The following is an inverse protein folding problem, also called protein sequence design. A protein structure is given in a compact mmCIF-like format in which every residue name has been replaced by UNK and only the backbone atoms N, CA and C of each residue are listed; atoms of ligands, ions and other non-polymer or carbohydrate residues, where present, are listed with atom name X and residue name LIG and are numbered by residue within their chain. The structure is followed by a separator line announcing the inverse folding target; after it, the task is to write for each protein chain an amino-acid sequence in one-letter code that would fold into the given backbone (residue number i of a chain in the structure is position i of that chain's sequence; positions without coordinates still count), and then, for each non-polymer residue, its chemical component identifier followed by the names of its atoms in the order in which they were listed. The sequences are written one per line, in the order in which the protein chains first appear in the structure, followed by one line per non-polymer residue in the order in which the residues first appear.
data_IF_509059935330
#
_entry.id   IF_509059935330
#
_cell.length_a   1.000
_cell.length_b   1.000
_cell.length_c   1.000
_cell.angle_alpha   90.00
_cell.angle_beta   90.00
_cell.angle_gamma   90.00
#
_symmetry.space_group_name_H-M   'P 1'
#
loop_
_entity.id
_entity.type
_entity.pdbx_description
1 polymer ?
#
# COMPACT_ATOMS: atom_id res chain seq x y z
N UNK A 1 5.18 -34.98 53.79
CA UNK A 1 5.00 -33.78 54.56
C UNK A 1 4.11 -32.84 54.09
N UNK A 2 2.77 -33.33 54.97
CA UNK A 2 2.28 -31.98 56.05
C UNK A 2 2.88 -30.88 56.31
N UNK A 3 2.49 -29.84 56.41
CA UNK A 3 1.01 -29.15 56.27
C UNK A 3 1.18 -27.45 56.53
N UNK A 4 0.44 -26.54 56.43
CA UNK A 4 -0.80 -26.22 56.64
C UNK A 4 -1.40 -24.75 56.37
N UNK A 5 -2.76 -25.08 56.07
CA UNK A 5 -4.04 -24.28 55.59
C UNK A 5 -4.17 -23.38 57.21
N UNK A 6 -3.86 -22.07 57.54
CA UNK A 6 -3.94 -20.82 58.51
C UNK A 6 -5.03 -19.57 57.99
N UNK A 7 -6.55 -20.17 57.99
CA UNK A 7 -7.65 -18.86 57.82
C UNK A 7 -7.83 -18.97 59.65
N UNK A 8 -7.47 -18.07 59.81
CA UNK A 8 -8.05 -17.02 60.94
C UNK A 8 -8.93 -15.87 60.83
N UNK A 9 -10.30 -15.65 61.02
CA UNK A 9 -10.67 -14.21 61.31
C UNK A 9 -10.27 -13.41 62.14
N UNK A 10 -10.40 -12.43 62.44
CA UNK A 10 -10.16 -11.14 63.19
C UNK A 10 -10.17 -10.39 62.75
N UNK A 11 -10.60 -9.20 63.22
CA UNK A 11 -10.86 -7.48 63.08
C UNK A 11 -9.60 -6.73 63.59
N UNK A 12 -8.95 -6.11 62.94
CA UNK A 12 -7.59 -5.75 62.96
C UNK A 12 -8.26 -4.12 62.73
N UNK A 13 -7.48 -3.36 63.81
CA UNK A 13 -7.47 -2.15 64.00
C UNK A 13 -6.64 -1.36 63.16
N UNK A 14 -6.99 -0.12 62.73
CA UNK A 14 -5.93 0.75 62.10
C UNK A 14 -4.88 1.36 63.29
N UNK A 15 -3.49 0.92 63.33
CA UNK A 15 -2.65 1.78 63.51
C UNK A 15 -1.64 1.89 62.16
N UNK A 16 -1.34 3.07 62.64
CA UNK A 16 -0.33 3.62 61.27
C UNK A 16 0.71 3.42 62.39
N UNK A 17 1.59 2.64 61.60
CA UNK A 17 2.71 2.37 62.06
C UNK A 17 3.55 3.01 60.80
N UNK A 18 4.55 3.99 61.17
CA UNK A 18 5.25 4.77 60.48
C UNK A 18 6.56 3.64 59.95
N UNK A 19 6.92 3.18 58.82
CA UNK A 19 8.25 2.28 57.90
C UNK A 19 8.99 3.04 58.34
N UNK A 20 10.31 2.68 58.62
CA UNK A 20 11.38 3.38 58.99
C UNK A 20 12.38 3.09 57.37
N UNK A 21 12.90 4.45 56.57
CA UNK A 21 13.71 4.28 55.43
C UNK A 21 14.02 3.27 55.07
N UNK A 22 14.39 1.89 54.33
CA UNK A 22 15.77 1.12 54.20
C UNK A 22 16.87 2.30 53.54
N UNK A 23 17.85 1.88 54.17
CA UNK A 23 19.46 2.16 53.87
C UNK A 23 19.77 2.44 52.74
N UNK A 24 19.91 3.46 51.90
CA UNK A 24 20.83 4.06 50.50
C UNK A 24 22.08 3.19 50.52
N UNK A 25 22.25 2.27 49.27
CA UNK A 25 23.67 1.90 49.06
C UNK A 25 24.83 2.95 48.38
N UNK A 26 25.51 3.27 49.13
CA UNK A 26 26.92 3.47 48.96
C UNK A 26 27.26 3.91 47.40
N UNK A 27 27.38 4.95 47.17
CA UNK A 27 27.43 6.18 45.53
C UNK A 27 29.17 5.73 45.16
N UNK A 28 28.90 4.45 44.61
CA UNK A 28 30.48 3.59 43.84
C UNK A 28 30.67 4.66 42.72
N UNK A 29 31.70 5.96 43.14
CA UNK A 29 32.44 6.81 41.70
C UNK A 29 33.07 6.07 40.94
N UNK A 30 31.82 6.00 39.75
CA UNK A 30 32.49 5.46 38.82
C UNK A 30 33.42 6.33 37.96
N UNK A 31 34.57 6.27 37.67
CA UNK A 31 35.12 7.17 36.67
C UNK A 31 34.55 7.57 35.82
N UNK A 32 34.57 8.67 35.02
CA UNK A 32 34.44 9.08 33.79
C UNK A 32 35.63 8.43 32.51
N UNK A 33 34.93 7.24 32.04
CA UNK A 33 35.21 6.28 30.91
C UNK A 33 35.66 7.25 29.60
N UNK A 34 36.06 7.40 29.22
CA UNK A 34 37.03 8.43 27.86
C UNK A 34 36.31 7.60 27.21
N UNK A 35 35.40 8.18 26.12
CA UNK A 35 34.59 7.63 25.33
C UNK A 35 35.44 7.72 24.15
N UNK A 36 36.46 6.73 23.60
CA UNK A 36 36.92 6.96 22.64
C UNK A 36 36.19 7.33 21.30
N UNK A 37 36.96 8.39 21.22
CA UNK A 37 36.29 8.69 19.78
C UNK A 37 36.93 7.65 18.90
N UNK A 38 36.53 6.90 18.69
CA UNK A 38 36.83 6.29 17.40
C UNK A 38 36.38 6.78 16.11
N UNK A 39 37.23 7.53 15.82
CA UNK A 39 37.54 8.22 14.64
C UNK A 39 37.44 7.29 13.28
N UNK A 40 36.60 6.32 13.25
CA UNK A 40 35.77 5.14 12.39
C UNK A 40 35.90 6.54 10.88
N UNK A 41 37.49 6.00 10.17
CA UNK A 41 37.62 6.31 8.95
C UNK A 41 36.28 6.27 7.74
N UNK A 42 35.52 6.84 7.60
CA UNK A 42 34.03 6.76 6.82
C UNK A 42 34.89 6.71 5.55
N UNK A 43 34.63 5.51 5.20
CA UNK A 43 35.64 4.96 3.74
C UNK A 43 34.41 5.60 2.63
N UNK A 44 35.03 6.95 2.98
CA UNK A 44 34.42 7.95 1.67
C UNK A 44 34.52 7.84 0.01
N UNK A 45 34.54 6.61 -0.21
CA UNK A 45 35.03 5.95 -1.75
C UNK A 45 33.94 5.05 -2.16
N UNK A 46 32.45 5.08 -2.09
CA UNK A 46 31.45 4.55 -2.08
C UNK A 46 30.52 5.49 -2.67
N UNK A 47 30.29 6.86 -2.72
CA UNK A 47 29.74 7.37 -2.96
C UNK A 47 29.76 8.48 -3.79
N UNK A 48 30.72 7.87 -5.49
CA UNK A 48 30.54 8.66 -6.53
C UNK A 48 29.15 7.41 -7.35
N UNK A 49 29.18 6.32 -7.18
CA UNK A 49 27.94 5.26 -8.02
C UNK A 49 26.61 5.79 -7.46
N UNK A 50 26.72 5.79 -6.52
CA UNK A 50 25.29 6.18 -6.19
C UNK A 50 24.38 7.62 -6.62
N UNK A 51 25.15 8.96 -6.61
CA UNK A 51 24.55 9.45 -7.61
C UNK A 51 24.26 9.56 -8.62
N UNK A 52 25.30 8.61 -9.42
CA UNK A 52 24.72 8.53 -10.87
C UNK A 52 22.77 7.84 -11.08
N UNK A 53 22.82 6.97 -10.20
CA UNK A 53 21.24 6.30 -10.37
C UNK A 53 20.65 7.02 -10.23
N UNK A 54 20.61 7.92 -9.36
CA UNK A 54 19.67 8.79 -8.32
C UNK A 54 19.15 9.95 -10.06
N UNK A 55 20.22 9.97 -10.76
CA UNK A 55 19.70 11.59 -11.52
C UNK A 55 19.06 11.33 -12.49
N UNK A 56 19.19 9.57 -13.33
CA UNK A 56 18.76 9.64 -14.43
C UNK A 56 17.25 9.74 -14.77
N UNK A 57 16.54 8.59 -13.56
CA UNK A 57 15.07 9.16 -13.98
C UNK A 57 14.23 10.24 -13.60
N UNK A 58 14.88 11.46 -13.22
CA UNK A 58 14.99 12.91 -13.40
C UNK A 58 15.02 13.73 -14.05
N UNK A 59 15.82 12.75 -14.85
CA UNK A 59 16.86 14.09 -16.52
C UNK A 59 15.68 13.08 -17.58
N UNK A 60 15.16 11.52 -17.71
CA UNK A 60 14.59 11.79 -18.45
C UNK A 60 12.99 12.09 -18.15
N UNK A 61 12.65 12.30 -16.92
CA UNK A 61 11.51 12.91 -16.75
C UNK A 61 11.51 14.75 -17.20
N UNK A 62 12.41 15.41 -17.01
CA UNK A 62 12.39 16.43 -17.39
C UNK A 62 12.56 16.80 -18.41
N UNK A 63 12.99 15.54 -19.54
CA UNK A 63 13.41 15.52 -20.79
C UNK A 63 11.92 15.31 -21.76
N UNK A 64 11.21 14.37 -20.97
CA UNK A 64 9.57 13.92 -21.76
C UNK A 64 9.09 15.48 -21.58
N UNK A 65 9.44 15.86 -20.28
CA UNK A 65 8.27 17.26 -19.56
C UNK A 65 8.85 18.27 -20.71
N UNK A 66 9.89 18.83 -20.70
CA UNK A 66 10.29 19.86 -21.85
C UNK A 66 10.07 19.13 -23.32
N UNK A 67 10.11 17.94 -23.84
CA UNK A 67 9.45 17.66 -25.02
C UNK A 67 7.82 17.55 -25.37
N UNK A 68 7.16 16.90 -24.30
CA UNK A 68 5.57 17.37 -24.52
C UNK A 68 5.47 18.74 -24.40
N UNK A 69 6.16 19.49 -23.53
CA UNK A 69 5.41 21.24 -23.65
C UNK A 69 5.87 21.94 -25.00
N UNK A 70 7.12 21.55 -25.40
CA UNK A 70 7.10 22.25 -26.79
C UNK A 70 6.55 21.79 -28.00
N UNK A 71 6.41 20.18 -27.91
CA UNK A 71 5.35 19.49 -29.28
C UNK A 71 4.03 20.65 -28.72
N UNK A 72 3.04 20.51 -27.85
CA UNK A 72 2.36 21.48 -26.88
C UNK A 72 2.28 22.85 -27.63
N UNK A 73 3.02 23.71 -27.48
CA UNK A 73 3.38 24.64 -27.83
C UNK A 73 3.03 24.77 -29.41
N UNK A 74 3.38 23.76 -30.04
CA UNK A 74 4.21 23.93 -31.71
C UNK A 74 2.74 23.61 -32.49
N UNK A 75 1.57 22.56 -31.14
CA UNK A 75 0.61 21.88 -32.09
C UNK A 75 -0.42 22.98 -32.10
N UNK A 76 -0.61 24.02 -31.38
CA UNK A 76 -1.74 25.00 -30.16
C UNK A 76 -2.64 24.48 -29.47
N UNK A 77 -3.07 25.58 -28.97
CA UNK A 77 -4.27 25.30 -27.58
C UNK A 77 -5.36 24.21 -27.69
N UNK A 78 -6.06 24.48 -28.68
CA UNK A 78 -7.01 23.56 -29.52
C UNK A 78 -6.81 22.11 -29.55
N UNK A 79 -5.50 21.80 -30.15
CA UNK A 79 -5.06 20.20 -30.21
C UNK A 79 -4.64 19.93 -29.21
N UNK A 80 -3.84 20.28 -28.45
CA UNK A 80 -3.81 19.85 -27.32
C UNK A 80 -4.49 20.23 -26.15
N UNK A 81 -5.56 20.16 -25.84
CA UNK A 81 -6.84 20.59 -25.04
C UNK A 81 -7.83 19.32 -25.76
N UNK A 82 -8.00 18.94 -26.96
CA UNK A 82 -8.77 17.92 -27.46
C UNK A 82 -7.75 16.64 -27.20
N UNK A 83 -6.47 16.41 -27.08
CA UNK A 83 -5.82 15.59 -27.00
C UNK A 83 -6.32 15.47 -25.46
N UNK A 84 -6.07 16.00 -24.60
CA UNK A 84 -5.79 16.27 -23.11
C UNK A 84 -7.84 15.07 -22.87
N UNK A 85 -8.81 16.00 -23.31
CA UNK A 85 -10.30 15.81 -23.48
C UNK A 85 -10.23 14.27 -23.90
N UNK A 86 -9.19 13.85 -24.90
CA UNK A 86 -9.60 12.80 -25.73
C UNK A 86 -8.92 11.52 -24.13
N UNK A 87 -7.44 11.46 -23.49
CA UNK A 87 -7.08 11.60 -22.76
C UNK A 87 -8.14 10.59 -21.45
N UNK A 88 -8.76 11.62 -21.04
CA UNK A 88 -9.67 11.93 -19.89
C UNK A 88 -11.02 10.87 -20.42
N UNK A 89 -11.62 11.04 -21.42
CA UNK A 89 -12.58 10.31 -22.29
C UNK A 89 -11.98 9.12 -22.18
N UNK A 90 -10.95 8.75 -22.54
CA UNK A 90 -10.33 6.99 -23.19
C UNK A 90 -10.36 6.36 -21.61
N UNK A 91 -9.87 7.08 -20.33
CA UNK A 91 -9.46 6.90 -18.96
C UNK A 91 -10.81 6.36 -18.50
N UNK A 92 -12.14 7.30 -18.74
CA UNK A 92 -13.42 7.47 -18.27
C UNK A 92 -14.00 6.39 -18.93
N UNK A 93 -14.07 5.86 -20.21
CA UNK A 93 -14.48 5.02 -20.87
C UNK A 93 -13.47 3.49 -20.46
N UNK A 94 -12.35 3.35 -20.52
CA UNK A 94 -12.00 2.00 -19.70
C UNK A 94 -12.44 1.67 -18.68
N UNK A 95 -12.17 2.72 -17.68
CA UNK A 95 -12.83 2.25 -15.95
C UNK A 95 -14.04 2.10 -16.01
N UNK A 96 -15.11 2.27 -16.93
CA UNK A 96 -16.25 1.85 -17.56
C UNK A 96 -16.48 0.65 -17.79
N UNK A 97 -16.14 0.78 -18.86
CA UNK A 97 -15.69 -0.95 -19.33
C UNK A 97 -15.40 -2.03 -18.72
N UNK A 98 -14.38 -2.18 -18.01
CA UNK A 98 -13.60 -3.02 -17.53
C UNK A 98 -14.80 -3.76 -16.70
N UNK A 99 -15.57 -3.42 -15.77
CA UNK A 99 -16.51 -3.99 -15.46
C UNK A 99 -18.12 -4.35 -16.35
N UNK A 100 -17.98 -3.51 -17.16
CA UNK A 100 -19.26 -3.87 -18.23
C UNK A 100 -19.00 -5.08 -18.98
N UNK A 101 -17.93 -5.42 -19.63
CA UNK A 101 -17.71 -5.84 -20.33
C UNK A 101 -16.61 -7.59 -20.16
N UNK A 102 -16.02 -6.90 -18.98
CA UNK A 102 -14.49 -8.31 -18.52
C UNK A 102 -14.58 -9.31 -18.87
N UNK A 103 -15.89 -9.58 -18.33
CA UNK A 103 -16.14 -11.62 -18.28
C UNK A 103 -16.36 -11.74 -19.88
N UNK A 104 -17.21 -10.79 -20.04
CA UNK A 104 -17.39 -11.32 -21.95
C UNK A 104 -16.32 -11.50 -22.99
N UNK A 105 -15.13 -10.45 -22.30
CA UNK A 105 -13.95 -9.90 -23.28
C UNK A 105 -12.72 -11.12 -23.09
N UNK A 106 -12.81 -11.94 -21.73
CA UNK A 106 -12.23 -12.96 -21.06
C UNK A 106 -12.50 -14.29 -21.68
N UNK A 107 -14.34 -14.80 -21.85
CA UNK A 107 -14.61 -15.44 -22.28
C UNK A 107 -14.29 -15.27 -23.88
N UNK A 108 -14.64 -14.34 -24.46
CA UNK A 108 -14.20 -13.93 -26.57
C UNK A 108 -12.63 -14.37 -26.75
N UNK A 109 -11.58 -14.25 -25.91
CA UNK A 109 -10.77 -14.58 -25.94
C UNK A 109 -9.98 -16.05 -25.31
N UNK A 110 -10.77 -16.79 -24.63
CA UNK A 110 -10.38 -17.97 -23.68
C UNK A 110 -9.24 -17.59 -23.08
N UNK A 111 -9.14 -16.39 -22.29
CA UNK A 111 -8.44 -15.91 -21.39
C UNK A 111 -9.03 -16.04 -19.54
N UNK A 112 -8.45 -16.18 -18.71
CA UNK A 112 -8.97 -16.51 -17.19
C UNK A 112 -9.66 -15.08 -16.91
N UNK A 113 -10.82 -15.50 -16.65
CA UNK A 113 -11.84 -14.08 -15.85
C UNK A 113 -11.52 -12.89 -15.49
N UNK A 114 -10.07 -13.30 -14.51
CA UNK A 114 -9.28 -12.32 -13.64
C UNK A 114 -8.63 -10.98 -14.42
N UNK A 115 -8.06 -11.98 -16.24
CA UNK A 115 -8.02 -11.25 -17.29
C UNK A 115 -8.69 -10.61 -17.90
N UNK A 116 -10.01 -10.29 -17.90
CA UNK A 116 -11.20 -10.00 -18.54
C UNK A 116 -11.22 -8.46 -18.49
N UNK A 117 -11.23 -8.00 -17.16
CA UNK A 117 -11.03 -6.51 -16.58
C UNK A 117 -10.44 -5.88 -17.31
N UNK A 118 -8.87 -6.37 -17.11
CA UNK A 118 -7.66 -5.11 -17.77
C UNK A 118 -7.71 -5.43 -19.32
N UNK A 119 -8.23 -6.39 -19.50
CA UNK A 119 -8.15 -6.50 -20.98
C UNK A 119 -9.16 -5.43 -21.56
N UNK A 120 -10.55 -6.02 -21.00
CA UNK A 120 -11.87 -4.87 -21.27
C UNK A 120 -11.98 -3.57 -21.27
N UNK A 121 -10.89 -3.30 -19.87
CA UNK A 121 -11.01 -1.62 -20.01
C UNK A 121 -9.82 -0.96 -20.90
N UNK A 122 -8.16 -2.31 -21.53
CA UNK A 122 -7.63 -1.70 -22.07
C UNK A 122 -8.52 -1.29 -23.47
N UNK A 123 -9.07 -2.23 -23.96
CA UNK A 123 -9.73 -2.02 -25.34
C UNK A 123 -10.30 -1.19 -25.41
N UNK A 124 -11.71 -0.53 -24.04
CA UNK A 124 -12.29 0.11 -24.24
C UNK A 124 -11.66 1.50 -24.08
N UNK A 125 -10.74 1.75 -23.35
CA UNK A 125 -9.80 2.77 -23.73
C UNK A 125 -9.16 3.24 -24.63
N UNK A 126 -8.62 2.10 -25.43
CA UNK A 126 -8.30 1.92 -27.19
C UNK A 126 -8.70 2.64 -28.03
N UNK A 127 -10.18 1.87 -28.10
CA UNK A 127 -11.18 2.45 -29.05
C UNK A 127 -11.81 3.89 -28.61
N UNK A 128 -12.06 4.32 -27.14
CA UNK A 128 -12.41 6.12 -26.98
C UNK A 128 -11.01 6.26 -27.51
N UNK A 129 -9.78 6.31 -27.43
CA UNK A 129 -8.75 6.92 -27.86
C UNK A 129 -9.27 6.90 -29.43
N UNK A 130 -8.53 5.94 -30.05
CA UNK A 130 -8.84 6.57 -31.33
C UNK A 130 -10.54 7.21 -32.18
N UNK A 131 -12.00 6.81 -31.56
CA UNK A 131 -12.51 7.53 -31.95
C UNK A 131 -12.35 9.15 -31.18
N UNK A 132 -12.18 9.60 -30.26
CA UNK A 132 -11.64 11.04 -30.39
C UNK A 132 -10.58 11.27 -31.08
N UNK A 133 -9.31 10.26 -31.38
CA UNK A 133 -8.55 11.01 -32.18
C UNK A 133 -9.29 11.25 -33.69
N UNK A 134 -9.98 10.21 -34.33
CA UNK A 134 -10.81 10.40 -35.23
C UNK A 134 -11.37 12.13 -35.26
N UNK A 135 -12.18 12.03 -34.34
CA UNK A 135 -13.35 13.39 -34.30
C UNK A 135 -12.39 14.12 -34.35
N UNK A 136 -11.18 14.36 -33.01
CA UNK A 136 -10.19 15.87 -33.29
C UNK A 136 -9.58 15.71 -34.78
N UNK A 137 -9.20 14.48 -35.46
CA UNK A 137 -8.74 15.03 -36.83
C UNK A 137 -9.42 15.79 -38.14
N UNK A 138 -11.24 15.44 -37.13
CA UNK A 138 -11.95 15.70 -38.42
C UNK A 138 -12.20 17.76 -38.00
N UNK A 139 -12.09 18.13 -36.60
CA UNK A 139 -12.64 18.85 -36.02
C UNK A 139 -11.29 20.15 -36.26
N UNK A 140 -10.21 19.06 -36.44
CA UNK A 140 -8.85 20.45 -36.76
C UNK A 140 -9.14 20.49 -37.68
N UNK A 141 -9.31 19.46 -39.08
CA UNK A 141 -9.29 19.85 -40.86
C UNK A 141 -10.76 20.70 -41.06
N UNK A 142 -11.44 20.75 -39.77
CA UNK A 142 -12.77 21.49 -40.11
C UNK A 142 -12.14 23.52 -40.35
N UNK A 143 -11.64 23.18 -38.58
CA UNK A 143 -10.98 24.66 -38.35
C UNK A 143 -10.17 24.78 -39.34
N UNK A 144 -8.76 24.42 -39.70
CA UNK A 144 -7.79 25.05 -40.63
C UNK A 144 -8.26 25.20 -42.03
N UNK A 145 -9.58 24.71 -42.54
CA UNK A 145 -10.41 25.42 -43.49
C UNK A 145 -10.45 26.45 -43.54
N UNK A 146 -11.32 26.94 -42.13
CA UNK A 146 -11.91 28.33 -41.86
C UNK A 146 -11.02 28.92 -41.47
N UNK A 147 -9.73 28.77 -41.20
CA UNK A 147 -8.78 30.05 -40.98
C UNK A 147 -7.51 30.05 -41.68
N UNK A 148 -8.11 29.73 -43.07
CA UNK A 148 -7.34 29.93 -44.24
C UNK A 148 -6.44 31.78 -43.96
N UNK A 149 -5.16 31.09 -43.83
CA UNK A 149 -4.67 32.60 -43.82
C UNK A 149 -4.19 33.86 -42.59
N UNK A 150 -5.15 33.67 -41.47
CA UNK A 150 -4.73 34.49 -40.17
C UNK A 150 -3.42 33.97 -39.48
N UNK A 151 -2.76 34.51 -39.32
CA UNK A 151 -1.38 34.19 -38.26
C UNK A 151 -2.20 33.27 -37.35
N UNK A 152 -1.68 32.86 -36.23
CA UNK A 152 -2.04 32.05 -35.34
C UNK A 152 -1.52 33.10 -33.96
N UNK A 153 -2.38 33.71 -33.15
CA UNK A 153 -2.23 33.77 -31.96
C UNK A 153 -0.88 33.57 -31.03
N UNK A 154 -0.60 34.25 -30.49
CA UNK A 154 1.01 33.83 -29.77
C UNK A 154 0.43 33.24 -28.56
N UNK A 155 -0.81 33.77 -27.66
CA UNK A 155 -1.51 32.88 -27.08
C UNK A 155 -1.78 31.44 -27.18
N UNK A 156 -2.04 31.35 -28.47
CA UNK A 156 -2.72 29.74 -28.57
C UNK A 156 -1.39 28.74 -28.58
N UNK A 157 -0.21 29.56 -28.85
CA UNK A 157 1.08 28.71 -28.35
C UNK A 157 1.16 28.49 -26.79
N UNK A 158 1.06 29.57 -26.28
CA UNK A 158 1.52 29.24 -24.96
C UNK A 158 0.49 28.60 -24.19
N UNK A 159 -0.48 28.90 -23.79
CA UNK A 159 -2.08 27.70 -23.67
C UNK A 159 -1.58 26.16 -24.23
N UNK A 160 -1.25 26.06 -25.91
CA UNK A 160 -0.83 24.39 -26.48
C UNK A 160 0.65 24.30 -25.33
N UNK A 161 1.41 24.93 -24.99
CA UNK A 161 2.55 24.73 -24.12
C UNK A 161 1.98 23.58 -22.53
N UNK A 162 0.79 24.46 -22.24
CA UNK A 162 0.68 24.20 -20.65
C UNK A 162 -0.12 22.96 -20.61
N UNK A 163 -0.71 22.70 -21.81
CA UNK A 163 -1.69 21.77 -21.83
C UNK A 163 -0.74 20.40 -22.11
N UNK A 164 0.16 20.85 -23.01
CA UNK A 164 1.72 19.87 -23.35
C UNK A 164 2.72 19.33 -22.25
N UNK A 165 2.62 20.72 -20.91
CA UNK A 165 3.17 20.18 -19.48
C UNK A 165 2.08 19.31 -18.93
N UNK A 166 0.88 19.48 -18.99
CA UNK A 166 -0.29 18.33 -17.55
C UNK A 166 -0.04 17.50 -18.74
N UNK A 167 -0.12 16.91 -19.94
CA UNK A 167 -0.04 15.86 -21.01
C UNK A 167 1.66 15.42 -20.52
N UNK A 168 2.56 15.81 -20.43
CA UNK A 168 3.91 15.37 -20.20
C UNK A 168 3.99 15.03 -18.37
N UNK A 169 3.60 15.66 -17.75
CA UNK A 169 3.28 15.67 -15.99
C UNK A 169 2.69 14.06 -15.48
N UNK A 170 1.59 13.71 -16.96
CA UNK A 170 0.73 12.76 -16.72
C UNK A 170 1.52 11.37 -17.35
N UNK A 171 1.96 11.40 -18.41
CA UNK A 171 3.23 10.46 -18.65
C UNK A 171 4.29 9.96 -17.95
N UNK A 172 4.55 11.02 -17.01
CA UNK A 172 6.06 10.73 -16.22
C UNK A 172 5.64 10.58 -15.03
N UNK A 173 4.43 10.64 -14.48
CA UNK A 173 3.68 10.33 -13.31
C UNK A 173 3.45 8.79 -13.63
N UNK A 174 3.44 8.47 -14.80
CA UNK A 174 2.92 7.05 -14.78
C UNK A 174 4.11 6.16 -15.55
N UNK A 175 5.14 6.76 -15.71
CA UNK A 175 6.56 5.83 -15.84
C UNK A 175 7.13 6.18 -14.05
N UNK A 176 7.12 7.10 -14.03
CA UNK A 176 7.67 7.07 -12.29
C UNK A 176 6.54 6.22 -11.39
N UNK A 177 5.32 6.08 -11.76
CA UNK A 177 4.69 5.01 -10.94
C UNK A 177 4.81 3.32 -11.33
N UNK A 178 4.98 3.41 -12.63
CA UNK A 178 5.85 1.60 -13.22
C UNK A 178 7.40 1.46 -12.75
N UNK A 179 7.96 2.22 -12.74
CA UNK A 179 9.22 2.23 -12.10
C UNK A 179 9.86 2.03 -10.63
N UNK A 180 8.13 2.26 -9.41
CA UNK A 180 8.24 1.81 -8.46
C UNK A 180 7.67 0.50 -8.24
N UNK A 181 6.59 0.25 -9.47
CA UNK A 181 6.71 -1.72 -9.45
C UNK A 181 7.07 -2.60 -9.56
N UNK A 182 8.21 -2.29 -10.95
CA UNK A 182 9.65 -2.71 -10.78
C UNK A 182 10.36 -2.99 -10.20
N UNK A 183 10.39 -1.78 -9.18
CA UNK A 183 11.20 -1.77 -8.09
C UNK A 183 10.73 -3.03 -7.18
N UNK A 184 9.50 -2.71 -6.43
CA UNK A 184 9.30 -3.67 -6.16
C UNK A 184 9.10 -5.15 -6.31
N UNK A 185 8.96 -5.15 -7.62
CA UNK A 185 9.15 -6.62 -7.97
C UNK A 185 10.71 -7.28 -7.72
N UNK A 186 11.80 -5.76 -7.92
CA UNK A 186 13.02 -6.37 -7.65
C UNK A 186 13.48 -6.96 -6.02
N UNK A 187 12.48 -6.14 -5.44
CA UNK A 187 12.78 -6.45 -4.30
C UNK A 187 12.30 -8.03 -3.25
N UNK A 188 11.33 -8.46 -3.79
CA UNK A 188 11.10 -10.04 -4.04
C UNK A 188 11.76 -10.64 -4.39
N UNK A 189 12.86 -10.60 -4.82
CA UNK A 189 13.89 -11.53 -5.87
C UNK A 189 13.30 -12.01 -6.88
N UNK A 190 12.41 -11.65 -7.30
CA UNK A 190 11.74 -12.53 -8.78
C UNK A 190 11.99 -12.02 -9.74
N UNK A 191 13.20 -11.11 -10.26
CA UNK A 191 13.96 -10.42 -10.97
C UNK A 191 15.15 -9.77 -10.99
N UNK A 192 16.34 -10.73 -10.78
CA UNK A 192 17.65 -10.44 -10.61
C UNK A 192 18.14 -9.16 -11.69
N UNK A 193 18.59 -8.74 -10.90
CA UNK A 193 19.96 -7.67 -11.95
C UNK A 193 19.20 -6.39 -12.38
N UNK A 194 17.80 -6.61 -11.82
CA UNK A 194 17.37 -4.93 -12.19
C UNK A 194 18.14 -3.59 -11.29
N UNK A 195 18.67 -2.11 -11.82
CA UNK A 195 19.40 -1.47 -10.94
C UNK A 195 18.29 -1.01 -10.49
N UNK A 196 18.98 -1.08 -8.41
CA UNK A 196 18.01 -0.47 -7.36
C UNK A 196 18.27 1.11 -7.91
N UNK A 197 15.92 1.51 -7.84
CA UNK A 197 15.95 2.75 -8.20
C UNK A 197 16.08 3.92 -6.90
N UNK A 198 17.31 4.17 -6.73
CA UNK A 198 17.40 5.08 -5.01
C UNK A 198 16.51 6.49 -5.19
N UNK A 199 16.53 7.13 -4.37
CA UNK A 199 15.92 7.88 -4.05
C UNK A 199 15.58 8.90 -4.66
N UNK A 200 14.01 8.68 -5.38
CA UNK A 200 13.99 9.70 -6.53
C UNK A 200 12.85 10.08 -6.57
N UNK A 201 13.13 11.76 -6.46
CA UNK A 201 12.00 12.75 -5.80
C UNK A 201 10.80 12.23 -7.21
N UNK A 202 10.85 12.57 -8.17
CA UNK A 202 9.54 11.79 -9.35
C UNK A 202 9.16 10.64 -8.76
N UNK A 203 9.78 9.63 -8.03
CA UNK A 203 8.70 8.48 -7.57
C UNK A 203 8.24 9.14 -6.14
N UNK A 204 8.60 9.47 -5.52
CA UNK A 204 7.83 10.16 -4.34
C UNK A 204 6.49 11.30 -4.80
N UNK A 205 6.94 11.78 -5.37
CA UNK A 205 5.63 12.79 -5.89
C UNK A 205 4.73 11.61 -6.79
N UNK A 206 5.31 10.87 -7.65
CA UNK A 206 4.05 9.73 -8.13
C UNK A 206 3.47 9.05 -6.92
N UNK A 207 4.20 8.70 -6.41
CA UNK A 207 3.85 8.37 -4.51
C UNK A 207 2.22 9.01 -4.29
N UNK A 208 2.81 10.09 -3.62
CA UNK A 208 1.94 11.38 -2.89
C UNK A 208 0.79 10.95 -4.29
N UNK A 209 1.10 11.60 -5.21
CA UNK A 209 -0.28 12.05 -6.42
C UNK A 209 -1.31 10.84 -6.38
N UNK A 210 -0.79 9.51 -6.23
CA UNK A 210 -1.36 8.14 -6.13
C UNK A 210 -1.82 7.86 -5.08
N UNK A 211 -1.44 8.11 -3.77
CA UNK A 211 -1.78 8.10 -2.33
C UNK A 211 -3.17 9.39 -2.33
N UNK A 212 -2.93 10.47 -3.15
CA UNK A 212 -4.06 11.35 -3.05
C UNK A 212 -4.95 10.94 -3.88
N UNK A 213 -4.99 10.80 -4.97
CA UNK A 213 -6.24 10.10 -5.84
C UNK A 213 -6.88 9.04 -5.09
N UNK A 214 -6.02 8.25 -4.49
CA UNK A 214 -6.72 6.95 -4.06
C UNK A 214 -7.68 7.19 -3.13
N UNK A 215 -7.05 8.19 -2.09
CA UNK A 215 -7.52 8.71 -0.60
C UNK A 215 -9.31 9.34 -1.26
N UNK A 216 -9.24 10.65 -2.58
CA UNK A 216 -10.17 10.87 -3.16
C UNK A 216 -11.16 9.77 -3.40
N UNK A 217 -10.79 8.58 -4.24
CA UNK A 217 -11.80 7.88 -4.85
C UNK A 217 -12.14 6.88 -3.96
N UNK A 218 -11.86 6.56 -2.59
CA UNK A 218 -12.71 5.77 -1.52
C UNK A 218 -13.12 6.04 -0.89
N UNK A 219 -12.80 7.56 -0.33
CA UNK A 219 -13.48 8.73 0.01
C UNK A 219 -13.23 8.35 1.53
N UNK A 220 -13.72 9.84 2.36
CA UNK A 220 -13.33 8.96 4.20
C UNK A 220 -13.55 8.01 4.82
N UNK A 221 -15.15 7.49 4.50
CA UNK A 221 -14.83 5.85 5.02
C UNK A 221 -14.46 4.53 5.07
N UNK A 222 -13.67 5.25 4.08
CA UNK A 222 -12.78 3.93 3.80
C UNK A 222 -11.99 3.23 4.98
N UNK A 223 -11.57 3.89 6.18
CA UNK A 223 -11.37 3.18 7.29
C UNK A 223 -10.13 2.90 7.19
N UNK A 224 -9.49 2.19 8.42
CA UNK A 224 -7.84 1.61 8.17
C UNK A 224 -7.77 1.00 6.63
N UNK A 225 -8.63 -0.04 6.02
CA UNK A 225 -8.32 -0.78 5.06
C UNK A 225 -7.96 0.00 4.20
N UNK A 226 -9.04 1.50 3.64
CA UNK A 226 -8.58 2.17 1.99
C UNK A 226 -7.38 3.00 2.43
N UNK A 227 -6.86 2.92 3.67
CA UNK A 227 -5.62 3.69 3.73
C UNK A 227 -4.33 2.85 3.48
N UNK A 228 -4.16 1.72 4.07
CA UNK A 228 -3.76 0.53 3.86
C UNK A 228 -3.70 0.37 2.44
N UNK A 229 -4.75 -0.37 1.15
CA UNK A 229 -4.97 0.11 0.41
C UNK A 229 -3.86 1.49 -0.77
N UNK A 230 -4.45 2.44 -0.07
CA UNK A 230 -3.85 3.59 -0.67
C UNK A 230 -2.40 3.73 -0.76
N UNK A 231 -1.77 3.01 0.35
CA UNK A 231 -0.06 3.25 0.94
C UNK A 231 0.09 2.17 0.25
N UNK A 232 -0.55 0.63 -0.13
CA UNK A 232 0.27 -0.37 -1.10
C UNK A 232 0.29 -0.16 -2.13
N UNK A 233 -0.57 0.72 -2.40
CA UNK A 233 -1.14 1.43 -4.48
C UNK A 233 0.20 2.15 -4.53
N UNK A 234 0.35 3.33 -3.11
CA UNK A 234 1.30 4.15 -3.77
C UNK A 234 2.95 4.06 -3.64
N UNK A 235 3.41 3.29 -2.78
CA UNK A 235 4.33 2.52 -2.30
C UNK A 235 4.38 0.91 -2.12
N UNK A 236 4.56 0.15 -3.21
CA UNK A 236 4.21 -1.08 -3.42
C UNK A 236 5.75 -2.03 -3.09
N UNK A 237 7.05 -1.14 -2.72
CA UNK A 237 8.33 -2.00 -2.47
C UNK A 237 8.42 -1.76 -0.81
N UNK A 238 7.72 -0.49 -0.44
CA UNK A 238 7.86 -0.24 1.25
C UNK A 238 7.28 -1.21 2.18
N UNK A 239 5.71 -1.08 1.17
CA UNK A 239 4.32 -2.01 1.56
C UNK A 239 4.81 -3.46 1.95
N UNK A 240 5.34 -4.05 0.82
CA UNK A 240 5.79 -5.60 0.89
C UNK A 240 6.58 -6.12 1.73
N UNK A 241 7.71 -5.29 1.74
CA UNK A 241 8.83 -5.03 2.64
C UNK A 241 8.20 -4.88 4.26
N UNK A 242 7.48 -4.27 4.54
CA UNK A 242 7.00 -3.31 5.98
C UNK A 242 5.95 -4.93 6.23
N UNK A 243 5.25 -5.53 5.45
CA UNK A 243 3.96 -6.47 5.49
C UNK A 243 5.26 -7.62 6.19
N UNK A 244 6.26 -8.19 5.37
CA UNK A 244 7.36 -9.09 5.65
C UNK A 244 7.82 -8.43 7.00
N UNK A 245 8.44 -7.65 7.34
CA UNK A 245 9.17 -7.23 8.95
C UNK A 245 7.49 -7.44 9.69
N UNK A 246 6.45 -7.24 9.55
CA UNK A 246 5.51 -7.18 10.33
C UNK A 246 5.23 -8.61 10.78
N UNK A 247 5.45 -9.42 9.95
CA UNK A 247 5.12 -10.56 9.86
C UNK A 247 6.15 -11.76 10.70
N UNK A 248 7.75 -11.22 10.29
CA UNK A 248 8.42 -11.65 10.67
C UNK A 248 8.79 -10.97 12.78
N UNK A 249 7.96 -10.17 13.02
CA UNK A 249 8.13 -9.88 13.79
C UNK A 249 7.69 -10.65 15.17
N UNK A 250 8.37 -10.93 16.75
CA UNK A 250 8.21 -12.43 17.54
C UNK A 250 6.97 -11.73 18.02
N UNK A 251 6.47 -10.29 18.18
CA UNK A 251 5.21 -10.44 18.80
C UNK A 251 4.01 -10.59 18.07
N UNK A 252 3.88 -10.76 16.56
CA UNK A 252 2.75 -10.79 15.76
C UNK A 252 3.06 -12.90 15.59
N UNK A 253 4.11 -13.56 16.00
CA UNK A 253 4.18 -14.50 15.98
C UNK A 253 3.16 -14.92 17.53
N UNK A 254 3.81 -14.69 18.50
CA UNK A 254 2.98 -14.87 19.84
C UNK A 254 1.63 -14.49 19.79
N UNK A 255 0.92 -13.59 18.96
CA UNK A 255 -0.66 -13.02 19.05
C UNK A 255 -0.97 -14.10 17.92
N UNK A 256 -0.62 -14.76 16.54
CA UNK A 256 -0.74 -16.01 15.72
C UNK A 256 -0.35 -16.79 16.12
N UNK A 257 -0.23 -17.46 17.32
CA UNK A 257 0.17 -18.71 18.20
C UNK A 257 -1.11 -18.66 19.62
N UNK A 258 -1.63 -17.42 19.67
CA UNK A 258 -2.60 -17.06 21.03
C UNK A 258 -3.92 -17.82 20.90
N UNK A 259 -4.01 -18.72 20.47
CA UNK A 259 -5.54 -19.42 20.53
C UNK A 259 -6.37 -18.54 21.45
N UNK A 260 -6.94 -18.20 22.32
CA UNK A 260 -7.43 -17.61 23.43
C UNK A 260 -7.95 -16.46 22.80
N UNK A 261 -6.89 -15.25 22.30
CA UNK A 261 -6.74 -14.26 21.59
C UNK A 261 -7.78 -14.66 20.63
N UNK A 262 -7.70 -15.55 19.48
CA UNK A 262 -8.35 -15.90 18.17
C UNK A 262 -10.07 -16.65 18.71
N UNK A 263 -9.86 -17.52 19.48
CA UNK A 263 -11.40 -17.67 20.01
C UNK A 263 -12.20 -16.58 20.16
N UNK A 264 -11.78 -16.05 21.36
CA UNK A 264 -12.58 -14.38 21.47
C UNK A 264 -12.95 -13.64 20.62
N UNK A 265 -11.46 -13.58 19.72
CA UNK A 265 -12.22 -12.91 18.38
C UNK A 265 -13.35 -13.07 17.35
N UNK A 266 -13.46 -14.61 17.60
CA UNK A 266 -14.71 -15.42 16.86
C UNK A 266 -15.90 -15.37 17.32
N UNK A 267 -15.65 -14.84 18.53
CA UNK A 267 -17.20 -15.05 19.89
C UNK A 267 -17.65 -13.85 19.37
N UNK A 268 -16.70 -13.05 18.76
CA UNK A 268 -17.22 -11.52 19.04
C UNK A 268 -16.75 -10.39 20.18
N UNK A 269 -16.29 -11.49 21.00
CA UNK A 269 -15.64 -10.84 22.28
C UNK A 269 -14.43 -9.91 22.36
N UNK A 270 -14.23 -9.12 21.64
CA UNK A 270 -12.68 -7.85 21.16
C UNK A 270 -12.54 -7.52 22.53
N UNK A 271 -12.99 -6.81 23.30
CA UNK A 271 -12.84 -6.54 24.39
C UNK A 271 -11.74 -7.56 25.80
N UNK A 272 -12.50 -8.84 25.46
CA UNK A 272 -11.54 -9.86 26.26
C UNK A 272 -10.14 -10.13 25.58
N UNK A 273 -10.40 -10.50 24.27
CA UNK A 273 -9.30 -10.34 23.11
C UNK A 273 -8.09 -9.64 23.39
N UNK A 274 -8.17 -8.30 23.51
CA UNK A 274 -7.27 -7.45 23.64
C UNK A 274 -7.50 -7.42 24.79
N UNK A 275 -7.68 -7.61 26.26
CA UNK A 275 -6.49 -8.19 26.91
C UNK A 275 -5.65 -8.88 27.42
N UNK A 276 -5.70 -9.73 26.22
CA UNK A 276 -4.89 -11.09 26.27
C UNK A 276 -3.17 -10.26 26.05
N UNK A 277 -2.37 -11.23 27.31
CA UNK A 277 -0.97 -10.30 27.04
C UNK A 277 -0.30 -10.52 25.87
N UNK A 278 -0.55 -11.68 25.01
CA UNK A 278 -0.09 -11.15 23.48
C UNK A 278 -0.35 -10.04 22.86
N UNK A 279 -1.58 -9.85 22.99
CA UNK A 279 -2.18 -8.61 22.42
C UNK A 279 -1.31 -6.87 23.02
N UNK A 280 -1.09 -7.08 24.65
CA UNK A 280 -0.98 -5.99 25.32
C UNK A 280 0.70 -5.56 25.38
N UNK A 281 1.53 -6.75 24.88
CA UNK A 281 2.53 -6.69 24.21
C UNK A 281 2.88 -6.14 22.85
N UNK A 282 2.29 -5.95 22.21
CA UNK A 282 2.16 -5.99 20.61
C UNK A 282 1.42 -4.17 21.36
N UNK A 283 0.50 -3.81 22.01
CA UNK A 283 -0.31 -2.44 22.21
C UNK A 283 1.40 -1.45 22.87
N UNK A 284 2.38 -2.32 23.56
CA UNK A 284 3.36 -1.88 24.13
C UNK A 284 4.81 -1.33 23.14
N UNK A 285 4.70 -2.42 22.08
CA UNK A 285 5.85 -2.09 21.27
C UNK A 285 5.90 -1.08 20.52
N UNK A 286 6.57 -0.15 20.50
CA UNK A 286 6.25 0.96 19.80
C UNK A 286 6.91 0.71 18.40
N UNK A 287 7.72 0.19 18.04
CA UNK A 287 8.54 -0.83 16.56
C UNK A 287 7.41 -1.04 15.92
N UNK A 288 6.83 -2.03 16.41
CA UNK A 288 5.49 -3.15 15.88
C UNK A 288 4.21 -1.59 15.41
N UNK A 289 3.98 -1.12 16.51
CA UNK A 289 2.91 0.06 16.11
C UNK A 289 3.54 0.78 14.95
N UNK A 290 4.37 1.65 14.82
CA UNK A 290 5.54 1.94 13.66
C UNK A 290 5.18 1.45 12.26
N UNK A 291 5.54 0.00 12.37
CA UNK A 291 5.70 -0.76 11.14
C UNK A 291 3.87 -0.69 11.05
N UNK A 292 2.84 -0.85 11.60
CA UNK A 292 1.57 -1.07 11.50
C UNK A 292 0.73 0.54 10.77
N UNK A 293 1.78 1.67 11.33
CA UNK A 293 1.00 2.79 11.00
C UNK A 293 1.98 3.00 9.72
N UNK A 294 2.95 2.64 9.54
CA UNK A 294 3.62 2.42 8.21
C UNK A 294 2.82 2.10 7.12
N UNK A 295 2.55 1.06 7.27
CA UNK A 295 1.25 0.26 6.29
C UNK A 295 0.29 0.75 5.93
N UNK A 296 -0.66 1.70 7.00
CA UNK A 296 -1.59 2.23 6.77
C UNK A 296 -2.54 1.42 7.54
N UNK A 297 -2.28 0.51 8.28
CA UNK A 297 -3.13 -0.29 9.38
C UNK A 297 -3.67 0.14 10.45
N UNK A 298 -3.10 1.09 10.75
CA UNK A 298 -3.32 2.27 12.04
C UNK A 298 -2.85 3.49 11.56
N UNK A 299 -3.50 5.14 12.25
CA UNK A 299 -3.04 6.11 12.08
C UNK A 299 -1.53 5.93 12.32
N UNK A 300 -1.04 7.16 12.21
CA UNK A 300 0.00 7.78 12.36
C UNK A 300 0.28 7.94 14.25
N UNK A 301 -1.32 9.16 14.82
CA UNK A 301 -1.73 9.20 15.89
C UNK A 301 -1.90 8.21 16.93
N UNK A 302 -2.74 7.67 16.38
CA UNK A 302 -2.97 6.03 17.06
C UNK A 302 -1.26 5.39 17.55
N UNK A 303 -0.32 5.18 16.52
CA UNK A 303 0.88 4.29 16.67
C UNK A 303 2.19 5.45 17.93
N UNK A 304 1.43 6.45 18.11
CA UNK A 304 2.39 7.52 18.92
C UNK A 304 1.54 6.93 20.40
N UNK A 305 0.68 6.68 21.05
CA UNK A 305 -0.24 5.85 21.58
C UNK A 305 -0.61 5.32 21.93
N UNK A 306 -0.50 3.94 22.68
CA UNK A 306 -0.76 2.82 22.98
C UNK A 306 -2.22 2.54 23.24
N UNK A 307 -2.99 3.22 23.93
CA UNK A 307 -4.30 3.68 24.05
C UNK A 307 -5.55 3.98 22.64
N UNK A 308 -5.16 4.75 21.82
CA UNK A 308 -5.81 5.24 20.43
C UNK A 308 -5.64 4.10 19.70
N UNK A 309 -4.04 3.32 19.85
CA UNK A 309 -3.34 2.11 19.39
C UNK A 309 -4.71 1.02 19.31
N UNK A 310 -4.55 0.99 20.65
CA UNK A 310 -5.55 -0.38 21.33
C UNK A 310 -7.48 0.16 20.74
N UNK A 311 -7.87 1.63 20.95
CA UNK A 311 -9.21 1.41 20.09
C UNK A 311 -9.07 1.56 18.62
N UNK A 312 -8.34 1.47 17.95
CA UNK A 312 -8.15 1.75 16.55
C UNK A 312 -8.17 -0.05 16.19
N UNK A 313 -7.25 -0.72 16.65
CA UNK A 313 -7.04 -2.08 16.15
C UNK A 313 -8.22 -2.61 16.51
N UNK A 314 -9.09 -2.60 18.02
CA UNK A 314 -10.20 -3.18 18.43
C UNK A 314 -11.56 -2.59 17.44
N UNK A 315 -11.41 -1.83 17.02
CA UNK A 315 -12.31 -1.00 15.79
C UNK A 315 -12.00 -1.82 14.27
N UNK A 316 -10.88 -2.25 14.38
CA UNK A 316 -10.83 -3.01 13.22
C UNK A 316 -11.16 -4.87 13.69
N UNK A 317 -10.57 -5.16 14.70
CA UNK A 317 -11.18 -6.78 14.93
C UNK A 317 -12.60 -6.94 14.90
N UNK A 318 -13.46 -5.87 15.52
CA UNK A 318 -14.92 -5.89 15.07
C UNK A 318 -14.81 -5.87 13.96
N UNK A 319 -14.81 -5.21 12.90
CA UNK A 319 -15.40 -5.01 11.10
C UNK A 319 -15.02 -6.16 11.09
N UNK A 320 -13.44 -7.17 11.18
CA UNK A 320 -12.85 -8.31 10.08
C UNK A 320 -13.57 -9.37 11.32
N UNK A 321 -13.74 -9.62 12.33
CA UNK A 321 -14.11 -10.94 13.32
C UNK A 321 -15.41 -11.81 12.60
N UNK A 322 -16.20 -10.91 12.64
CA UNK A 322 -17.54 -11.79 11.80
C UNK A 322 -16.58 -12.53 10.12
N UNK A 323 -16.03 -11.67 9.45
CA UNK A 323 -15.60 -12.19 8.42
C UNK A 323 -14.98 -13.50 8.83
N UNK A 324 -13.34 -12.78 9.52
CA UNK A 324 -12.90 -14.24 10.43
C UNK A 324 -13.60 -15.39 10.28
N UNK A 325 -14.55 -15.55 11.40
CA UNK A 325 -15.72 -16.11 11.41
C UNK A 325 -16.21 -17.08 10.31
N UNK A 326 -16.36 -16.34 9.53
CA UNK A 326 -17.39 -16.69 8.33
C UNK A 326 -16.55 -17.63 7.33
N UNK A 327 -15.18 -17.35 7.07
CA UNK A 327 -13.85 -18.07 6.45
C UNK A 327 -14.13 -19.10 6.82
N UNK A 328 -13.61 -19.46 8.34
CA UNK A 328 -12.82 -20.93 9.16
C UNK A 328 -14.54 -21.50 8.86
N UNK A 329 -15.56 -21.02 8.89
CA UNK A 329 -16.71 -22.00 8.77
C UNK A 329 -16.98 -22.46 7.43
N UNK A 330 -16.60 -22.30 6.16
CA UNK A 330 -16.87 -22.13 4.89
C UNK A 330 -15.98 -23.46 4.65
N UNK A 331 -17.05 -24.58 4.21
CA UNK A 331 -16.50 -25.59 3.89
C UNK A 331 -15.18 -25.72 2.64
N UNK A 332 -15.63 -24.97 1.97
CA UNK A 332 -14.36 -24.85 0.89
C UNK A 332 -13.10 -24.35 1.42
N UNK A 333 -12.64 -23.58 2.58
CA UNK A 333 -11.41 -23.36 3.37
C UNK A 333 -11.39 -24.29 3.67
N UNK A 334 -12.27 -25.41 4.59
CA UNK A 334 -11.84 -26.46 5.16
C UNK A 334 -11.22 -27.64 4.11
N UNK A 335 -11.83 -27.90 3.28
CA UNK A 335 -11.38 -28.57 2.22
C UNK A 335 -10.37 -28.19 1.49
N UNK A 336 -9.74 -26.87 1.32
CA UNK A 336 -8.28 -26.25 1.08
C UNK A 336 -7.43 -25.99 1.74
N UNK A 337 -7.53 -26.23 2.95
CA UNK A 337 -6.64 -26.56 4.46
C UNK A 337 -6.41 -28.33 4.41
N UNK A 338 -7.47 -28.57 3.60
CA UNK A 338 -6.75 -30.55 4.09
C UNK A 338 -6.18 -31.04 2.81
N UNK A 339 -5.86 -30.27 1.49
CA UNK A 339 -5.24 -30.32 0.54
C UNK A 339 -3.66 -29.95 0.71
N UNK A 340 -3.54 -31.57 0.34
CA UNK A 340 -1.70 -31.83 1.17
C UNK A 340 -0.60 -30.60 0.33
N UNK A 341 -0.94 -30.05 -1.15
CA UNK A 341 -0.45 -29.16 -1.93
C UNK A 341 -0.77 -27.76 -1.25
N UNK A 342 -1.56 -27.41 -0.86
CA UNK A 342 -1.83 -26.38 -0.35
C UNK A 342 -0.56 -26.08 0.82
N UNK A 343 -1.33 -27.54 1.84
CA UNK A 343 -0.29 -27.29 3.35
C UNK A 343 1.10 -27.10 2.98
N UNK A 344 1.71 -27.93 2.21
CA UNK A 344 2.72 -27.75 1.46
C UNK A 344 3.79 -26.29 1.02
N UNK A 345 2.80 -25.37 0.29
CA UNK A 345 2.94 -24.29 -0.45
C UNK A 345 2.55 -23.41 0.81
N UNK A 346 1.38 -23.54 2.01
CA UNK A 346 1.85 -22.47 3.33
C UNK A 346 2.86 -22.66 4.17
N UNK A 347 3.44 -24.42 4.14
CA UNK A 347 4.57 -24.13 5.34
C UNK A 347 5.93 -23.73 4.83
N UNK A 348 6.03 -24.14 3.23
CA UNK A 348 7.27 -23.60 2.28
C UNK A 348 7.44 -22.49 2.24
N UNK A 349 6.17 -21.73 2.82
CA UNK A 349 6.46 -19.72 2.52
C UNK A 349 6.23 -19.59 1.14
N UNK A 350 6.03 -20.60 0.16
CA UNK A 350 5.88 -20.69 -1.23
C UNK A 350 4.36 -19.05 -1.71
N UNK A 351 4.35 -18.20 -0.67
CA UNK A 351 3.04 -16.93 -0.72
C UNK A 351 3.02 -17.29 -2.61
N UNK A 352 3.58 -16.64 -3.47
CA UNK A 352 2.70 -16.58 -5.04
C UNK A 352 2.88 -18.08 -5.80
N UNK A 353 3.26 -19.19 -5.50
CA UNK A 353 2.69 -20.58 -5.87
C UNK A 353 1.49 -20.45 -5.32
N UNK A 354 1.18 -20.08 -3.52
CA UNK A 354 -0.45 -20.00 -2.96
C UNK A 354 -1.26 -19.26 -4.15
N UNK A 355 -0.92 -18.11 -3.79
CA UNK A 355 -1.91 -17.10 -5.11
C UNK A 355 -2.09 -17.40 -6.54
N UNK A 356 -0.98 -18.46 -6.70
CA UNK A 356 -1.48 -19.00 -8.35
C UNK A 356 -2.05 -20.28 -8.08
N UNK A 357 -2.39 -20.50 -7.20
CA UNK A 357 -2.54 -21.95 -6.85
C UNK A 357 -4.74 -22.35 -7.32
N UNK A 358 -4.90 -22.89 -8.19
CA UNK A 358 -6.42 -23.02 -8.98
C UNK A 358 -7.52 -22.95 -7.87
N UNK A 359 -6.98 -23.54 -6.76
CA UNK A 359 -7.91 -24.44 -5.61
C UNK A 359 -8.51 -23.19 -4.77
N UNK A 360 -7.21 -22.22 -4.51
CA UNK A 360 -7.06 -20.89 -3.38
C UNK A 360 -7.60 -19.60 -4.40
N UNK A 361 -7.59 -19.41 -5.71
CA UNK A 361 -8.32 -18.46 -6.41
C UNK A 361 -9.53 -19.16 -6.81
N UNK A 362 -9.94 -19.94 -6.67
CA UNK A 362 -11.63 -20.60 -6.69
C UNK A 362 -12.19 -19.99 -5.50
N UNK A 363 -11.41 -20.38 -4.32
CA UNK A 363 -11.87 -20.09 -2.82
C UNK A 363 -11.81 -18.13 -2.73
N UNK A 364 -10.88 -17.49 -3.47
CA UNK A 364 -10.93 -16.07 -3.25
C UNK A 364 -12.00 -15.53 -4.38
N UNK A 365 -12.83 -16.25 -5.46
CA UNK A 365 -13.12 -15.56 -6.12
C UNK A 365 -14.40 -15.57 -5.63
N UNK A 366 -14.92 -16.70 -5.06
CA UNK A 366 -16.65 -17.15 -4.04
C UNK A 366 -16.37 -16.41 -3.31
N UNK A 367 -15.69 -15.51 -2.33
CA UNK A 367 -15.70 -14.87 -1.43
C UNK A 367 -15.69 -13.53 -1.85
N UNK A 368 -14.85 -12.91 -2.99
CA UNK A 368 -15.35 -11.52 -3.89
C UNK A 368 -16.90 -11.58 -3.93
N UNK A 369 -17.13 -12.90 -4.58
CA UNK A 369 -18.71 -12.75 -4.72
C UNK A 369 -20.04 -12.42 -3.83
N UNK A 370 -19.55 -13.00 -2.63
CA UNK A 370 -20.71 -13.13 -1.48
C UNK A 370 -20.50 -11.55 -0.99
N UNK A 371 -19.46 -11.19 -1.32
CA UNK A 371 -19.44 -9.48 -0.35
C UNK A 371 -19.95 -8.44 -1.42
N UNK A 372 -20.75 -8.98 -2.52
CA UNK A 372 -21.38 -7.69 -3.50
C UNK A 372 -22.77 -8.14 -3.08
N UNK A 373 -23.60 -8.85 -2.21
CA UNK A 373 -24.92 -9.31 -2.34
C UNK A 373 -24.93 -8.97 -0.88
#
# INVERSE_FOLDING_TARGET
MRASICRSGGSVSLRAGACPLPDRPPTLGGRPGAWGRGTGTIKRRGRMTEFVGVMWLNVIALLLLGFFAGVGALRGALASGMSLLSLAVAYGTGIWAAPAYGDRVAEAVGAPSWLGFPLAGSLGFLGALIAMGILSRVLRRREKRRRRGLPRAPGDRFIGGVFGMVRGSLVVLLLSYLALWIDALGSTGTVEGLPELGDSVAADVAAAVVEAGVAVAMGQEAGSAGRALARMLSRPADSIQGLQNLMAHPGIEELRADRAFWTYVEVGAVEVAMNQTSFLRIVHDESLRGNMAALGLVSSESAADPQRFRAEVGDVLREVAPRIKGLRDDPAIQALMEDPEVVALVNSGDHLALMSHPRFLAVVSRILENDGS
#
